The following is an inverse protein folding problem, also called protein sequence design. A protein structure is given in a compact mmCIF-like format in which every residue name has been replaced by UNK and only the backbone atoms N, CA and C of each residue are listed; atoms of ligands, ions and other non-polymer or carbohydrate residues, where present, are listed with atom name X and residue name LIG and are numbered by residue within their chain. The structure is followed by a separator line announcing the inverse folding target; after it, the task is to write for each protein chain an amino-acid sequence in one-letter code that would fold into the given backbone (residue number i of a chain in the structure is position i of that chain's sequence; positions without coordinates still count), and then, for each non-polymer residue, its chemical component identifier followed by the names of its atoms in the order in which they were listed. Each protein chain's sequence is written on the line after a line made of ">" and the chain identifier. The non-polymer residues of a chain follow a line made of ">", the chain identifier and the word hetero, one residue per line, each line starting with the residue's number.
data_IF_065729880197
#
_entry.id   IF_065729880197
#
_cell.length_a   1.000
_cell.length_b   1.000
_cell.length_c   1.000
_cell.angle_alpha   90.00
_cell.angle_beta   90.00
_cell.angle_gamma   90.00
#
_symmetry.space_group_name_H-M   'P 1'
#
loop_
_entity.id
_entity.type
_entity.pdbx_description
1 polymer ?
#
# COMPACT_ATOMS: atom_id res chain seq x y z
N UNK A 1 16.18 6.26 -8.21
CA UNK A 1 15.28 7.40 -8.34
C UNK A 1 14.36 5.99 -8.61
N UNK A 2 14.40 5.45 -9.66
CA UNK A 2 13.49 4.70 -10.05
C UNK A 2 13.53 2.98 -9.65
N UNK A 3 14.10 2.86 -8.22
CA UNK A 3 13.80 1.27 -7.93
C UNK A 3 14.86 0.77 -8.23
N UNK A 4 15.86 0.65 -9.68
CA UNK A 4 16.79 -0.15 -9.76
C UNK A 4 18.29 -1.05 -9.44
N UNK A 5 17.90 -0.14 -8.40
CA UNK A 5 19.49 -0.01 -7.21
C UNK A 5 19.80 -1.37 -6.60
N UNK A 6 19.05 -2.54 -6.40
CA UNK A 6 19.12 -3.75 -5.67
C UNK A 6 18.87 -3.45 -4.35
N UNK A 7 18.55 -1.84 -3.99
CA UNK A 7 18.91 -2.00 -2.51
C UNK A 7 17.57 -2.25 -1.70
N UNK A 8 17.53 -3.30 -0.68
CA UNK A 8 16.59 -3.60 0.03
C UNK A 8 15.94 -2.70 0.43
N UNK A 9 14.03 -3.74 0.67
CA UNK A 9 13.21 -2.37 1.17
C UNK A 9 13.27 -3.06 3.05
N UNK A 10 12.35 -2.68 3.83
CA UNK A 10 12.12 -2.99 5.12
C UNK A 10 12.20 -4.70 5.32
N UNK A 11 12.82 -4.86 6.24
CA UNK A 11 12.80 -6.60 7.10
C UNK A 11 11.56 -5.99 8.20
N UNK A 12 11.18 -7.69 9.08
CA UNK A 12 10.05 -7.16 9.27
C UNK A 12 10.55 -6.19 11.04
N UNK A 13 9.45 -5.71 11.10
CA UNK A 13 9.67 -4.97 11.87
C UNK A 13 10.45 -3.49 11.62
N UNK A 14 10.77 -2.90 10.74
CA UNK A 14 11.86 -2.00 10.66
C UNK A 14 10.64 -0.80 9.74
N UNK A 15 9.50 -1.06 9.56
CA UNK A 15 8.67 -0.24 9.09
C UNK A 15 7.94 0.69 9.82
N UNK A 16 7.50 -0.17 11.08
CA UNK A 16 6.88 0.30 12.44
C UNK A 16 8.00 0.57 13.34
N UNK A 17 9.23 0.57 13.11
CA UNK A 17 10.09 0.86 13.77
C UNK A 17 9.91 2.15 15.06
N UNK A 18 10.13 1.56 16.75
CA UNK A 18 10.11 2.91 17.20
C UNK A 18 11.34 3.84 17.76
N UNK A 19 12.67 3.01 16.83
CA UNK A 19 13.53 3.14 17.44
C UNK A 19 13.88 4.90 16.53
N UNK A 20 14.74 5.49 17.69
CA UNK A 20 15.03 7.40 16.73
C UNK A 20 16.14 6.96 16.35
N UNK A 21 16.54 8.10 14.76
CA UNK A 21 17.17 7.90 14.27
C UNK A 21 17.98 9.71 13.84
N UNK A 22 18.81 10.09 14.84
CA UNK A 22 18.55 11.49 14.31
C UNK A 22 19.25 12.02 14.10
N UNK A 23 19.80 11.41 12.21
CA UNK A 23 20.20 11.81 11.35
C UNK A 23 19.89 10.84 9.58
N UNK A 24 20.11 11.30 8.71
CA UNK A 24 19.90 10.43 7.38
C UNK A 24 20.70 9.69 7.39
N UNK A 25 22.08 9.91 8.03
CA UNK A 25 23.36 9.36 7.88
C UNK A 25 23.12 7.98 9.07
N UNK A 26 22.50 8.11 10.25
CA UNK A 26 22.58 7.00 11.07
C UNK A 26 20.79 6.54 10.47
N UNK A 27 20.18 6.89 10.03
CA UNK A 27 19.08 5.97 9.63
C UNK A 27 19.85 4.50 7.82
N UNK A 28 20.61 5.55 7.20
CA UNK A 28 21.55 4.85 6.19
C UNK A 28 22.61 3.68 7.30
N UNK A 29 22.69 3.75 7.94
CA UNK A 29 23.75 2.69 8.63
C UNK A 29 22.61 0.94 8.83
N UNK A 30 21.34 1.26 8.67
CA UNK A 30 20.29 -0.34 8.32
C UNK A 30 21.00 -0.58 7.18
N UNK A 31 21.37 -0.51 6.33
CA UNK A 31 21.71 -0.97 5.08
C UNK A 31 23.33 -0.82 4.84
N UNK A 32 24.09 -0.59 5.94
CA UNK A 32 25.81 -0.64 5.58
C UNK A 32 25.89 -1.97 5.62
N UNK A 33 25.14 -3.06 5.87
CA UNK A 33 25.73 -4.44 6.10
C UNK A 33 25.29 -5.54 5.04
N UNK A 34 24.20 -4.64 4.29
CA UNK A 34 23.28 -5.35 3.34
C UNK A 34 24.10 -5.34 2.07
N UNK A 35 24.15 -6.46 1.23
CA UNK A 35 24.82 -6.78 -0.20
C UNK A 35 23.51 -6.48 -0.99
N UNK A 36 23.47 -5.85 -2.37
CA UNK A 36 22.83 -5.60 -2.88
C UNK A 36 22.16 -7.07 -3.47
N UNK A 37 20.49 -6.93 -3.72
CA UNK A 37 19.77 -8.12 -3.87
C UNK A 37 19.81 -8.26 -5.83
N UNK A 38 20.65 -7.59 -6.26
CA UNK A 38 20.76 -7.77 -7.66
C UNK A 38 21.66 -6.38 -8.14
N UNK A 39 22.32 -7.11 -9.67
CA UNK A 39 23.20 -5.61 -9.85
C UNK A 39 22.55 -4.78 -10.31
N UNK A 40 22.65 -3.53 -9.94
CA UNK A 40 22.31 -2.25 -10.12
C UNK A 40 21.36 -2.08 -11.52
N UNK A 41 20.70 -1.35 -12.31
CA UNK A 41 19.94 -1.49 -13.18
C UNK A 41 19.24 -2.86 -13.96
N UNK A 42 19.00 -3.82 -13.09
CA UNK A 42 19.20 -5.05 -14.08
C UNK A 42 17.56 -5.31 -13.65
N UNK A 43 16.74 -5.09 -12.43
CA UNK A 43 15.95 -5.82 -12.18
C UNK A 43 15.29 -4.33 -11.34
N UNK A 44 13.88 -4.46 -11.15
CA UNK A 44 13.05 -3.11 -10.25
C UNK A 44 12.82 -4.27 -8.49
N UNK A 45 13.09 -3.54 -7.93
CA UNK A 45 12.51 -3.72 -6.94
C UNK A 45 12.04 -2.43 -5.79
N UNK A 46 10.93 -2.23 -5.30
CA UNK A 46 10.68 -0.92 -4.66
C UNK A 46 11.69 -0.75 -3.56
N UNK A 47 12.03 0.36 -3.19
CA UNK A 47 13.10 0.61 -1.68
C UNK A 47 12.67 1.86 -1.30
N UNK A 48 11.73 1.68 -0.19
CA UNK A 48 11.70 3.64 0.41
C UNK A 48 13.08 3.96 1.65
N UNK A 49 14.17 2.75 1.59
CA UNK A 49 15.25 2.76 2.43
C UNK A 49 16.52 3.35 1.10
N UNK A 50 16.09 2.99 0.31
CA UNK A 50 16.94 3.79 -0.86
C UNK A 50 16.73 5.33 -0.88
N UNK A 51 15.70 5.45 -1.07
CA UNK A 51 16.11 7.34 -0.62
C UNK A 51 16.47 7.98 0.37
N UNK A 52 16.35 7.10 1.44
CA UNK A 52 17.53 7.71 2.41
C UNK A 52 19.26 8.28 2.01
N UNK A 53 19.15 7.19 0.96
CA UNK A 53 20.34 7.14 0.62
C UNK A 53 20.98 8.47 -0.37
N UNK A 54 19.55 8.79 -1.05
CA UNK A 54 19.33 9.89 -2.13
C UNK A 54 19.43 11.39 -1.02
N UNK A 55 19.00 10.95 0.10
CA UNK A 55 18.98 12.54 1.09
C UNK A 55 20.53 12.38 1.65
N UNK A 56 21.20 11.27 1.86
CA UNK A 56 22.42 11.68 2.13
C UNK A 56 23.27 12.44 1.09
N UNK A 57 23.08 11.64 -0.29
CA UNK A 57 23.68 12.74 -1.20
C UNK A 57 23.23 13.77 -1.31
N UNK A 58 22.28 14.61 -1.32
CA UNK A 58 21.86 16.39 -1.20
C UNK A 58 22.22 16.34 0.60
N UNK A 59 22.81 16.09 1.86
CA UNK A 59 23.17 16.49 2.31
C UNK A 59 24.72 16.67 2.15
N UNK A 60 25.44 15.88 1.74
CA UNK A 60 26.68 15.75 1.23
C UNK A 60 27.15 17.00 0.30
N UNK A 61 26.61 17.01 -1.07
CA UNK A 61 26.89 18.01 -1.79
C UNK A 61 26.01 19.28 -1.64
N UNK A 62 25.05 19.50 -0.74
CA UNK A 62 24.82 20.96 -0.15
C UNK A 62 25.32 21.23 0.94
N UNK A 63 26.07 20.89 1.77
CA UNK A 63 26.64 20.83 3.11
C UNK A 63 25.53 21.34 4.11
N UNK A 64 23.94 20.69 3.72
CA UNK A 64 22.79 20.76 4.61
C UNK A 64 22.06 19.97 5.13
N UNK A 65 21.67 19.75 6.52
CA UNK A 65 20.71 18.88 6.28
C UNK A 65 19.68 18.95 5.53
N UNK A 66 19.22 17.70 5.73
CA UNK A 66 18.26 17.24 4.57
C UNK A 66 17.06 17.95 4.60
N UNK A 67 16.43 17.86 5.67
CA UNK A 67 15.23 19.35 6.19
C UNK A 67 15.28 20.62 5.83
N UNK A 68 16.58 21.14 6.39
CA UNK A 68 16.52 22.63 5.75
C UNK A 68 16.90 22.67 4.73
N UNK A 69 17.19 21.36 3.81
CA UNK A 69 17.42 21.86 2.18
C UNK A 69 16.51 22.41 1.44
N UNK A 70 15.40 21.36 2.18
CA UNK A 70 13.53 20.93 1.62
C UNK A 70 13.11 21.90 2.14
N UNK A 71 13.15 22.21 3.29
CA UNK A 71 12.74 23.98 3.47
C UNK A 71 12.97 24.70 2.74
N UNK A 72 14.54 25.06 2.61
CA UNK A 72 15.12 26.51 1.68
C UNK A 72 14.68 25.99 -0.01
N UNK A 73 14.81 24.90 -0.70
CA UNK A 73 14.56 24.94 -1.93
C UNK A 73 13.16 24.62 -2.39
N UNK A 74 12.54 23.98 -1.58
CA UNK A 74 11.20 23.71 -1.25
C UNK A 74 9.99 24.07 -1.17
N UNK A 75 9.95 23.90 0.43
CA UNK A 75 8.90 24.24 1.22
C UNK A 75 8.38 25.90 0.71
N UNK A 76 9.59 26.51 1.18
CA UNK A 76 9.57 28.12 1.21
C UNK A 76 9.04 28.67 0.20
N UNK A 77 9.80 28.26 -1.14
CA UNK A 77 9.85 29.23 -2.29
C UNK A 77 8.26 28.93 -2.80
N UNK A 78 7.56 27.95 -2.58
CA UNK A 78 6.01 27.08 -2.72
C UNK A 78 5.25 27.61 -1.40
N UNK A 79 5.41 28.80 -0.56
CA UNK A 79 4.74 28.44 0.64
C UNK A 79 3.88 27.47 1.20
N UNK A 80 4.64 26.05 1.15
CA UNK A 80 4.23 24.81 2.21
C UNK A 80 4.73 24.97 3.25
N UNK A 81 3.97 25.75 4.39
CA UNK A 81 3.93 26.00 5.34
C UNK A 81 3.85 25.26 6.48
N UNK A 82 3.17 24.12 5.66
CA UNK A 82 2.52 23.18 6.90
C UNK A 82 3.29 22.15 6.28
N UNK A 83 4.48 21.81 5.78
CA UNK A 83 5.28 20.87 5.38
C UNK A 83 6.48 20.60 5.74
N UNK A 84 6.75 19.25 6.52
CA UNK A 84 8.35 19.41 6.80
C UNK A 84 8.24 17.65 7.14
N UNK A 85 9.45 17.01 7.47
CA UNK A 85 10.24 16.17 8.09
C UNK A 85 9.66 15.70 9.64
N UNK A 86 9.11 14.63 9.34
CA UNK A 86 8.28 14.12 11.00
C UNK A 86 9.33 13.42 11.68
N UNK A 87 9.24 14.13 13.17
CA UNK A 87 10.39 13.41 14.30
C UNK A 87 9.03 13.27 15.28
N UNK A 88 8.56 12.36 15.61
CA UNK A 88 7.66 12.20 16.53
C UNK A 88 8.31 12.51 17.79
N UNK A 89 9.18 13.18 18.27
CA UNK A 89 9.87 13.66 18.98
C UNK A 89 9.66 15.13 19.37
N UNK A 90 9.25 15.27 18.19
CA UNK A 90 8.62 17.53 17.99
C UNK A 90 7.24 17.67 18.23
N UNK A 91 7.02 18.54 19.18
CA UNK A 91 5.58 18.72 19.02
C UNK A 91 5.26 19.48 17.99
N UNK A 92 4.19 19.26 17.23
CA UNK A 92 3.71 19.53 15.86
C UNK A 92 2.10 19.80 16.01
N UNK A 93 1.82 21.46 16.30
CA UNK A 93 0.72 21.29 16.41
C UNK A 93 -0.46 20.85 15.53
N UNK A 94 -1.72 20.64 15.51
CA UNK A 94 -2.42 20.29 14.35
C UNK A 94 -2.00 18.80 14.03
N UNK A 95 -1.33 18.16 14.22
CA UNK A 95 -0.92 16.69 13.99
C UNK A 95 -2.21 15.41 13.99
N UNK A 96 -2.17 15.71 12.52
CA UNK A 96 -3.11 14.11 13.04
C UNK A 96 -2.98 12.86 13.60
N UNK A 97 -3.71 12.36 14.19
CA UNK A 97 -3.43 10.67 14.82
C UNK A 97 -3.76 9.82 13.80
N UNK A 98 -3.16 9.19 13.47
CA UNK A 98 -3.45 7.92 12.97
C UNK A 98 -4.21 6.71 13.41
N UNK A 99 -4.88 5.78 12.61
CA UNK A 99 -6.16 5.15 13.14
C UNK A 99 -6.20 3.59 12.11
N UNK A 100 -6.33 2.85 12.49
CA UNK A 100 -6.71 1.53 11.77
C UNK A 100 -7.95 0.73 12.66
N UNK A 101 -8.19 0.08 11.72
CA UNK A 101 -9.72 -0.55 11.96
C UNK A 101 -9.23 -1.88 12.40
N UNK A 102 -9.30 -2.86 13.84
CA UNK A 102 -9.15 -4.18 14.10
C UNK A 102 -9.83 -5.03 13.28
N UNK A 103 -9.63 -6.36 13.21
CA UNK A 103 -10.15 -6.99 12.76
C UNK A 103 -11.91 -7.30 12.84
N UNK A 104 -12.23 -6.52 14.02
CA UNK A 104 -13.99 -6.88 14.51
C UNK A 104 -14.60 -5.21 13.65
N UNK A 105 -14.12 -4.75 12.93
CA UNK A 105 -14.18 -3.10 12.16
C UNK A 105 -14.52 -2.05 13.45
N UNK A 106 -13.89 -2.36 14.48
CA UNK A 106 -13.32 -0.80 15.25
C UNK A 106 -12.36 -0.06 14.91
N UNK A 107 -12.32 1.19 15.32
CA UNK A 107 -11.61 1.94 15.18
C UNK A 107 -10.47 1.72 16.57
N UNK A 108 -9.16 1.74 16.21
CA UNK A 108 -8.42 1.84 16.71
C UNK A 108 -7.45 2.78 16.74
N UNK A 109 -6.40 3.31 17.66
CA UNK A 109 -5.04 3.87 17.26
C UNK A 109 -4.13 3.10 16.46
N UNK A 110 -3.71 3.93 15.65
CA UNK A 110 -2.40 3.02 15.46
C UNK A 110 -1.10 3.13 15.56
N UNK A 111 -0.39 1.97 15.68
CA UNK A 111 0.75 2.13 16.58
C UNK A 111 1.74 3.04 16.14
N UNK A 112 2.39 3.68 17.14
CA UNK A 112 3.21 4.94 17.20
C UNK A 112 4.59 4.31 16.45
N UNK A 113 5.09 4.84 15.07
CA UNK A 113 6.09 4.33 14.69
C UNK A 113 7.16 5.93 14.88
N UNK A 114 8.52 5.64 14.85
CA UNK A 114 9.23 6.78 14.71
C UNK A 114 9.37 7.00 13.44
N UNK A 115 8.85 8.10 12.49
CA UNK A 115 9.47 8.61 10.80
C UNK A 115 11.05 8.50 10.57
N UNK A 116 11.58 9.02 11.68
CA UNK A 116 12.98 9.11 11.47
C UNK A 116 14.18 8.10 10.89
N UNK A 117 13.40 7.28 10.61
CA UNK A 117 14.36 5.99 10.10
C UNK A 117 14.27 6.09 8.67
N UNK A 118 12.81 6.96 8.19
CA UNK A 118 12.79 7.03 6.87
C UNK A 118 12.49 8.84 6.42
N UNK A 119 13.08 9.11 6.84
CA UNK A 119 12.92 10.84 6.65
C UNK A 119 12.57 11.65 4.93
N UNK A 120 13.37 10.87 3.65
CA UNK A 120 13.38 10.86 2.40
C UNK A 120 12.19 10.18 1.93
N UNK A 121 11.67 8.90 2.24
CA UNK A 121 11.21 7.56 1.90
C UNK A 121 9.64 7.62 2.41
N UNK A 122 9.27 8.71 3.24
CA UNK A 122 7.98 8.37 3.92
C UNK A 122 7.60 8.94 5.12
N UNK A 123 8.76 9.76 5.39
CA UNK A 123 8.57 10.64 6.53
C UNK A 123 8.31 11.93 7.16
N UNK A 124 7.60 12.72 5.66
CA UNK A 124 7.40 13.44 5.92
C UNK A 124 5.60 13.64 6.74
N UNK A 125 5.58 14.95 6.93
CA UNK A 125 4.07 15.84 7.18
C UNK A 125 3.76 16.63 6.29
N UNK A 126 2.89 16.89 5.89
CA UNK A 126 1.73 17.83 4.98
C UNK A 126 0.28 17.69 5.26
N UNK A 127 -0.19 18.89 4.08
CA UNK A 127 -1.80 19.29 4.05
C UNK A 127 -1.66 19.22 2.73
N UNK A 128 -3.18 18.93 2.41
CA UNK A 128 -3.32 18.44 1.01
C UNK A 128 -3.46 19.77 0.28
N UNK A 129 -3.37 20.96 0.97
CA UNK A 129 -3.29 22.36 0.29
C UNK A 129 -1.62 22.56 0.05
N UNK A 130 -0.52 22.32 0.89
CA UNK A 130 0.39 21.94 0.45
C UNK A 130 0.83 21.25 -0.82
N UNK A 131 0.24 19.65 -0.82
CA UNK A 131 0.73 19.25 -1.90
C UNK A 131 0.12 19.73 -2.68
N UNK A 132 -0.98 20.25 -3.19
CA UNK A 132 -1.32 21.13 -4.74
C UNK A 132 -0.50 22.10 -4.56
N UNK A 133 0.25 22.97 -3.40
CA UNK A 133 0.65 24.32 -4.05
C UNK A 133 2.60 23.56 -4.53
N UNK A 134 2.79 21.70 -4.07
CA UNK A 134 3.90 21.20 -4.58
C UNK A 134 3.46 21.12 -6.47
N UNK A 135 2.66 20.49 -6.38
CA UNK A 135 1.61 20.46 -7.72
C UNK A 135 2.10 20.93 -8.98
N UNK A 136 1.17 22.54 -8.51
CA UNK A 136 1.38 24.13 -8.97
C UNK A 136 2.95 24.07 -9.21
N UNK A 137 4.00 23.65 -8.18
CA UNK A 137 5.20 23.97 -8.24
C UNK A 137 5.68 22.90 -9.52
N UNK A 138 5.26 22.55 -9.76
CA UNK A 138 6.10 21.30 -10.85
C UNK A 138 5.70 21.45 -12.07
N UNK A 139 3.97 22.25 -12.29
CA UNK A 139 3.51 22.11 -13.71
C UNK A 139 4.12 23.53 -14.05
N UNK A 140 3.83 24.80 -13.20
CA UNK A 140 4.55 26.06 -13.54
C UNK A 140 6.05 26.15 -13.84
N UNK A 141 6.45 25.18 -13.63
CA UNK A 141 8.12 25.41 -13.72
C UNK A 141 9.24 25.80 -12.62
N UNK A 142 8.18 26.03 -11.75
CA UNK A 142 8.85 27.37 -10.41
C UNK A 142 9.76 26.24 -9.46
N UNK A 143 10.02 24.90 -9.38
CA UNK A 143 10.85 23.91 -8.72
C UNK A 143 11.83 22.91 -9.74
N UNK A 144 11.59 23.13 -10.44
CA UNK A 144 12.34 22.63 -11.99
C UNK A 144 11.82 22.90 -13.32
N UNK A 145 12.41 23.02 -14.14
CA UNK A 145 12.34 23.34 -15.75
C UNK A 145 11.92 22.20 -16.11
N UNK A 146 10.94 22.69 -17.00
CA UNK A 146 10.19 21.67 -18.17
C UNK A 146 10.72 20.00 -18.91
N UNK A 147 11.93 20.46 -18.90
CA UNK A 147 13.02 19.26 -19.81
C UNK A 147 13.53 17.97 -18.78
N UNK A 148 13.67 18.83 -17.53
CA UNK A 148 13.77 17.95 -16.13
C UNK A 148 12.77 16.94 -15.96
N UNK A 149 11.10 17.85 -15.86
CA UNK A 149 9.97 17.27 -15.70
C UNK A 149 10.09 16.26 -16.72
N UNK A 150 10.13 16.32 -17.84
CA UNK A 150 9.74 15.21 -18.72
C UNK A 150 10.93 14.35 -18.60
N UNK A 151 12.21 14.71 -18.05
CA UNK A 151 13.14 13.09 -17.62
C UNK A 151 12.69 12.77 -16.29
N UNK A 152 12.00 12.90 -15.24
CA UNK A 152 11.88 12.26 -14.41
C UNK A 152 10.07 11.44 -14.91
N UNK A 153 9.81 11.87 -15.72
CA UNK A 153 8.19 11.44 -16.59
C UNK A 153 8.32 10.34 -17.38
N UNK A 154 9.65 10.20 -18.10
CA UNK A 154 10.14 9.36 -18.67
C UNK A 154 10.01 8.00 -17.88
N UNK A 155 9.03 6.76 -18.46
CA UNK A 155 9.01 5.35 -17.81
C UNK A 155 9.75 4.53 -18.10
N UNK A 156 10.66 4.16 -17.21
CA UNK A 156 12.01 3.73 -17.12
C UNK A 156 11.76 2.17 -16.88
N UNK A 157 11.00 2.07 -15.93
CA UNK A 157 10.82 0.50 -15.79
C UNK A 157 8.86 0.40 -15.72
N UNK A 158 8.82 -1.20 -16.03
CA UNK A 158 7.27 -1.19 -16.00
C UNK A 158 7.53 -2.15 -14.19
N UNK A 159 6.29 -1.83 -13.66
CA UNK A 159 6.02 -2.65 -12.09
C UNK A 159 4.88 -4.07 -12.54
N UNK A 160 4.76 -4.96 -12.12
CA UNK A 160 3.95 -6.22 -12.01
C UNK A 160 3.10 -5.48 -12.34
N UNK A 161 2.41 -3.86 -11.67
CA UNK A 161 0.86 -4.04 -11.66
C UNK A 161 0.98 -3.24 -12.56
N UNK A 162 1.16 -2.77 -13.89
CA UNK A 162 1.05 -2.18 -14.86
C UNK A 162 1.29 -0.84 -14.94
N UNK A 163 1.83 -0.43 -14.41
CA UNK A 163 2.11 1.13 -14.27
C UNK A 163 3.95 1.15 -14.85
N UNK A 164 3.74 2.62 -15.04
CA UNK A 164 5.45 2.58 -15.54
C UNK A 164 6.09 3.89 -14.22
N UNK A 165 7.33 3.61 -13.88
CA UNK A 165 8.24 4.05 -12.97
C UNK A 165 9.01 4.70 -13.14
N UNK A 166 8.96 6.69 -13.24
CA UNK A 166 9.92 7.36 -13.30
C UNK A 166 10.99 8.11 -12.62
N UNK A 167 11.18 8.72 -12.22
CA UNK A 167 11.99 9.47 -11.31
C UNK A 167 11.39 9.94 -10.01
N UNK A 168 10.84 8.89 -9.27
CA UNK A 168 9.97 9.57 -8.07
C UNK A 168 8.60 9.15 -8.18
N UNK A 169 8.37 9.46 -9.55
CA UNK A 169 6.25 9.09 -9.68
C UNK A 169 6.39 7.76 -10.48
N UNK A 170 5.01 7.83 -9.62
CA UNK A 170 4.26 6.46 -10.55
C UNK A 170 3.73 7.06 -12.13
N UNK A 171 3.40 6.49 -13.30
CA UNK A 171 3.09 6.82 -14.15
C UNK A 171 2.03 6.29 -14.96
N UNK A 172 0.95 6.51 -15.01
CA UNK A 172 -0.59 5.84 -15.39
C UNK A 172 -1.00 6.53 -16.74
N UNK A 173 -2.03 5.71 -16.51
CA UNK A 173 -3.27 5.97 -17.68
C UNK A 173 -4.82 5.92 -16.91
N UNK A 174 -5.22 6.57 -16.62
CA UNK A 174 -7.10 6.75 -16.47
C UNK A 174 -7.51 5.21 -17.46
N UNK A 175 -8.87 4.92 -17.11
CA UNK A 175 -9.46 4.46 -17.62
C UNK A 175 -10.22 5.02 -19.58
N UNK A 176 -9.84 6.31 -19.46
CA UNK A 176 -10.47 6.67 -20.77
C UNK A 176 -8.57 7.17 -21.69
N UNK A 177 -7.10 6.36 -20.83
CA UNK A 177 -6.64 6.74 -21.55
C UNK A 177 -5.08 7.81 -21.15
N UNK A 178 -5.86 9.00 -20.29
CA UNK A 178 -5.30 9.76 -20.22
C UNK A 178 -4.15 9.66 -19.34
N UNK A 179 -3.05 10.52 -19.68
CA UNK A 179 -1.64 10.11 -18.90
C UNK A 179 -1.81 11.23 -17.53
N UNK A 180 -1.61 10.44 -16.86
CA UNK A 180 -1.20 10.78 -15.46
C UNK A 180 -0.17 10.48 -14.49
N UNK A 181 -0.04 11.60 -13.38
CA UNK A 181 1.51 10.98 -12.41
C UNK A 181 1.30 10.88 -11.50
N UNK A 182 1.87 10.64 -10.06
CA UNK A 182 2.06 11.12 -9.00
C UNK A 182 2.64 9.81 -7.71
N UNK A 183 2.05 9.64 -6.43
CA UNK A 183 2.25 8.56 -5.79
C UNK A 183 1.87 8.50 -4.81
N UNK A 184 0.96 7.51 -4.55
CA UNK A 184 0.23 7.00 -3.68
C UNK A 184 1.50 6.80 -2.23
N UNK A 185 0.96 6.84 -0.58
CA UNK A 185 1.25 6.45 0.19
C UNK A 185 0.76 5.76 0.86
N UNK A 186 1.56 5.26 2.16
CA UNK A 186 0.90 4.22 3.02
C UNK A 186 1.65 4.38 4.29
N UNK A 187 1.51 5.15 5.31
CA UNK A 187 1.87 4.87 6.07
C UNK A 187 0.89 4.29 7.94
N UNK A 188 1.57 4.24 9.35
CA UNK A 188 1.28 4.03 9.93
C UNK A 188 -0.18 4.33 10.33
N UNK A 189 -1.05 3.85 9.84
CA UNK A 189 -2.81 5.28 9.87
C UNK A 189 -2.91 5.50 9.39
N UNK A 190 -2.33 6.11 7.99
CA UNK A 190 -2.68 6.95 6.94
C UNK A 190 -2.30 6.50 5.73
N UNK A 191 -3.22 6.94 5.03
CA UNK A 191 -3.24 6.69 3.15
C UNK A 191 -3.34 8.22 2.60
N UNK A 192 -1.85 8.25 1.74
CA UNK A 192 -2.29 9.72 0.63
C UNK A 192 -2.18 9.41 -0.34
N UNK A 193 -2.54 9.93 -1.26
CA UNK A 193 -2.69 10.15 -2.77
C UNK A 193 -2.38 11.21 -3.54
N UNK A 194 -1.07 11.73 -4.11
CA UNK A 194 -1.11 13.11 -5.10
C UNK A 194 -1.24 12.38 -6.37
N UNK A 195 -2.25 12.76 -7.53
CA UNK A 195 -2.49 12.81 -8.52
C UNK A 195 -2.47 13.87 -9.43
N UNK A 196 -1.88 14.06 -10.85
CA UNK A 196 -1.47 15.43 -11.56
C UNK A 196 -1.54 14.47 -13.24
N UNK A 197 -2.68 15.25 -13.44
CA UNK A 197 -2.91 15.35 -15.05
C UNK A 197 -2.54 16.59 -15.73
N UNK A 198 -0.67 16.62 -16.40
CA UNK A 198 -0.21 18.09 -16.52
C UNK A 198 -1.05 18.18 -18.04
N UNK A 199 -1.71 17.71 -18.87
CA UNK A 199 -2.58 18.09 -20.18
C UNK A 199 -3.24 18.73 -19.87
N UNK A 200 -4.12 18.17 -18.36
CA UNK A 200 -5.61 19.19 -18.23
C UNK A 200 -5.80 20.75 -17.31
N UNK A 201 -3.98 20.32 -17.05
CA UNK A 201 -3.15 21.31 -15.40
C UNK A 201 -4.19 21.31 -14.61
N UNK A 202 -4.59 19.87 -14.31
CA UNK A 202 -5.49 19.50 -12.64
C UNK A 202 -4.39 18.67 -11.91
N UNK A 203 -4.85 18.80 -10.63
CA UNK A 203 -3.97 17.91 -9.32
C UNK A 203 -5.31 17.50 -8.24
N UNK A 204 -5.14 16.51 -7.92
CA UNK A 204 -6.40 16.49 -7.13
C UNK A 204 -4.96 15.87 -5.95
N UNK A 205 -5.60 15.31 -4.51
CA UNK A 205 -4.95 15.17 -3.69
C UNK A 205 -5.80 14.79 -2.43
N UNK A 206 -5.63 13.54 -2.35
CA UNK A 206 -6.24 12.31 -0.74
C UNK A 206 -5.68 12.19 0.65
N UNK A 207 -6.24 12.85 1.44
CA UNK A 207 -5.12 12.52 2.41
C UNK A 207 -5.92 11.82 3.71
N UNK A 208 -5.98 11.01 4.24
CA UNK A 208 -6.61 10.11 5.46
C UNK A 208 -5.86 9.66 6.69
N UNK A 209 -6.35 9.81 7.89
CA UNK A 209 -5.19 9.51 9.01
C UNK A 209 -6.70 7.83 8.96
N UNK A 210 -7.42 7.34 8.48
CA UNK A 210 -7.79 6.08 8.63
C UNK A 210 -6.70 4.93 7.69
N UNK A 211 -6.32 3.91 8.14
CA UNK A 211 -5.59 2.76 7.25
C UNK A 211 -6.63 1.92 7.41
N UNK A 212 -7.75 2.12 6.10
CA UNK A 212 -8.49 1.00 5.78
C UNK A 212 -8.49 0.40 4.52
N UNK A 213 -8.83 -0.72 4.06
CA UNK A 213 -8.80 -1.92 3.22
C UNK A 213 -9.26 -1.28 1.72
N UNK A 214 -10.21 -0.21 2.00
CA UNK A 214 -11.08 0.22 0.89
C UNK A 214 -9.73 0.50 -0.03
N UNK A 215 -9.97 -0.10 -1.55
CA UNK A 215 -9.03 0.32 -2.76
C UNK A 215 -9.48 1.06 -3.46
N UNK A 216 -10.66 2.01 -3.50
CA UNK A 216 -10.55 3.06 -4.45
C UNK A 216 -9.84 4.49 -4.06
N UNK A 217 -9.16 4.86 -5.19
CA UNK A 217 -8.53 6.10 -5.31
C UNK A 217 -9.54 8.05 -5.36
N UNK A 218 -9.77 8.00 -4.16
CA UNK A 218 -10.47 9.41 -4.20
C UNK A 218 -10.07 10.09 -4.82
N UNK A 219 -8.37 10.39 -4.95
CA UNK A 219 -7.77 11.46 -5.96
C UNK A 219 -8.32 10.86 -7.42
N UNK A 220 -8.80 10.23 -7.92
CA UNK A 220 -8.62 9.41 -9.17
C UNK A 220 -9.93 9.79 -9.47
N UNK A 221 -11.06 9.70 -7.83
CA UNK A 221 -12.77 9.73 -8.59
C UNK A 221 -13.24 11.47 -8.85
N UNK A 222 -11.87 12.38 -7.85
CA UNK A 222 -12.39 14.01 -7.16
C UNK A 222 -11.63 14.56 -8.87
N UNK A 223 -10.48 13.62 -9.44
CA UNK A 223 -10.28 14.02 -11.18
C UNK A 223 -11.22 13.84 -11.97
N UNK A 224 -11.89 12.81 -12.41
CA UNK A 224 -13.17 12.30 -13.40
C UNK A 224 -14.48 13.03 -12.75
N UNK A 225 -14.56 13.56 -11.77
CA UNK A 225 -15.69 15.02 -11.31
C UNK A 225 -15.48 16.02 -12.62
N UNK A 226 -14.57 16.10 -12.44
CA UNK A 226 -13.59 17.65 -12.75
C UNK A 226 -13.49 17.32 -14.81
N UNK A 227 -12.94 16.76 -14.36
CA UNK A 227 -12.46 15.75 -16.43
C UNK A 227 -13.64 15.33 -16.99
N UNK A 228 -14.83 14.56 -16.40
CA UNK A 228 -15.62 13.86 -17.22
C UNK A 228 -17.11 14.32 -16.87
N UNK A 229 -16.99 15.13 -15.92
CA UNK A 229 -18.26 15.96 -15.27
C UNK A 229 -19.44 14.37 -14.81
N UNK A 230 -19.04 13.20 -14.85
CA UNK A 230 -19.09 11.88 -14.34
C UNK A 230 -18.27 11.25 -13.36
N UNK A 231 -18.79 10.40 -12.49
CA UNK A 231 -17.53 9.60 -11.38
C UNK A 231 -18.58 8.54 -11.11
N UNK A 232 -17.03 7.55 -10.71
CA UNK A 232 -17.86 6.15 -9.96
C UNK A 232 -17.61 6.12 -8.18
N UNK A 233 -18.96 6.57 -8.00
CA UNK A 233 -19.04 5.73 -6.55
C UNK A 233 -18.81 5.13 -5.98
N UNK A 234 -17.48 4.95 -4.87
CA UNK A 234 -16.94 4.37 -4.55
C UNK A 234 -18.05 3.31 -3.62
N UNK A 235 -17.88 1.96 -4.00
CA UNK A 235 -18.32 0.76 -3.37
C UNK A 235 -18.03 0.40 -2.23
N UNK A 236 -18.94 0.27 -1.32
CA UNK A 236 -18.89 -0.24 0.10
C UNK A 236 -18.01 -1.67 0.41
N UNK A 237 -16.99 -2.48 0.76
CA UNK A 237 -16.56 -3.11 1.54
C UNK A 237 -17.53 -4.43 1.85
N UNK A 238 -17.74 -5.29 1.00
CA UNK A 238 -18.75 -6.73 1.10
C UNK A 238 -18.03 -7.12 2.91
N UNK A 239 -16.70 -7.81 2.53
CA UNK A 239 -16.19 -7.77 3.73
C UNK A 239 -16.62 -7.17 5.10
N UNK A 240 -16.55 -6.32 4.82
CA UNK A 240 -16.60 -5.41 6.29
C UNK A 240 -18.19 -5.40 6.56
N UNK A 241 -19.10 -5.53 5.74
CA UNK A 241 -20.73 -5.72 5.68
C UNK A 241 -21.08 -7.22 6.89
N UNK A 242 -20.05 -7.92 5.78
CA UNK A 242 -20.25 -9.74 6.31
C UNK A 242 -19.85 -9.94 7.90
N UNK A 243 -18.65 -9.59 7.90
CA UNK A 243 -18.02 -9.50 9.63
C UNK A 243 -18.94 -9.05 10.55
N UNK A 244 -19.90 -7.42 9.90
CA UNK A 244 -20.58 -7.33 11.09
C UNK A 244 -21.48 -7.90 11.52
N UNK A 245 -22.30 -8.46 10.04
CA UNK A 245 -23.30 -9.54 10.20
C UNK A 245 -22.92 -10.97 11.22
N UNK A 246 -21.71 -11.53 10.72
CA UNK A 246 -21.07 -12.43 11.61
C UNK A 246 -21.41 -11.95 13.41
N UNK A 247 -20.66 -10.88 13.56
CA UNK A 247 -20.68 -10.61 14.88
C UNK A 247 -21.89 -10.31 15.63
N UNK A 248 -23.11 -10.18 14.54
CA UNK A 248 -23.77 -9.47 15.03
C UNK A 248 -24.99 -11.05 15.09
N UNK A 249 -24.75 -11.84 14.20
CA UNK A 249 -26.05 -12.88 13.94
C UNK A 249 -24.64 -14.01 14.06
N UNK A 250 -24.54 -14.79 13.09
CA UNK A 250 -23.63 -16.19 12.15
C UNK A 250 -23.22 -16.35 11.09
N UNK A 251 -22.53 -17.00 10.99
CA UNK A 251 -21.88 -17.23 9.51
C UNK A 251 -23.26 -17.74 8.44
N UNK A 252 -24.07 -18.05 8.74
CA UNK A 252 -25.18 -18.76 7.98
C UNK A 252 -25.97 -17.61 7.33
N UNK A 253 -25.90 -16.39 8.40
CA UNK A 253 -26.50 -15.47 8.04
C UNK A 253 -25.86 -14.76 7.10
N UNK A 254 -24.48 -14.62 7.23
CA UNK A 254 -23.61 -13.96 6.52
C UNK A 254 -23.63 -14.49 5.00
N UNK A 255 -23.27 -16.07 5.01
CA UNK A 255 -23.27 -16.83 3.51
C UNK A 255 -24.57 -16.06 2.54
N UNK A 256 -25.78 -16.06 4.10
CA UNK A 256 -27.19 -16.24 2.78
C UNK A 256 -26.99 -14.31 2.27
N UNK A 257 -26.51 -13.51 3.31
CA UNK A 257 -26.29 -11.99 2.48
C UNK A 257 -25.37 -12.03 1.31
N UNK A 258 -24.41 -12.78 1.38
CA UNK A 258 -23.14 -12.63 0.68
C UNK A 258 -23.68 -13.00 -1.25
N UNK A 259 -24.88 -13.91 -1.14
CA UNK A 259 -25.43 -14.42 -2.22
C UNK A 259 -26.16 -13.43 -2.76
N UNK A 260 -27.33 -13.30 -2.09
CA UNK A 260 -28.45 -11.78 -2.43
C UNK A 260 -27.20 -10.93 -2.63
N UNK A 261 -26.42 -9.82 -2.14
CA UNK A 261 -25.47 -8.75 -2.34
C UNK A 261 -25.11 -9.24 -3.97
N UNK A 262 -24.42 -10.27 -3.87
CA UNK A 262 -23.80 -10.88 -5.20
C UNK A 262 -24.54 -10.56 -6.12
N UNK A 263 -25.85 -11.46 -6.37
CA UNK A 263 -26.78 -11.51 -7.10
C UNK A 263 -27.29 -10.03 -7.61
N UNK A 264 -27.25 -8.78 -6.71
CA UNK A 264 -27.70 -7.85 -7.19
C UNK A 264 -26.70 -6.78 -7.99
N UNK A 265 -27.23 -6.80 -9.19
CA UNK A 265 -26.71 -5.99 -10.02
C UNK A 265 -26.41 -3.98 -9.65
N UNK A 266 -27.31 -3.68 -8.79
CA UNK A 266 -27.04 -2.69 -8.31
C UNK A 266 -26.82 -2.23 -6.38
N UNK A 267 -25.91 -3.11 -6.23
CA UNK A 267 -25.13 -3.12 -5.03
C UNK A 267 -24.57 -1.95 -4.60
N UNK A 268 -24.31 -1.08 -3.43
CA UNK A 268 -23.47 -0.57 -3.49
C UNK A 268 -22.23 -1.45 -2.45
N UNK A 269 -22.18 -2.38 -2.59
CA UNK A 269 -20.76 -3.09 -2.12
C UNK A 269 -20.07 -3.71 -3.00
N UNK A 270 -18.29 -3.75 -2.99
CA UNK A 270 -17.55 -4.67 -3.63
C UNK A 270 -18.05 -5.74 -4.02
N UNK A 271 -18.38 -6.70 -4.67
CA UNK A 271 -18.76 -8.23 -4.92
C UNK A 271 -17.77 -8.70 -5.71
N UNK A 272 -16.68 -8.71 -5.79
CA UNK A 272 -15.27 -8.64 -6.02
C UNK A 272 -14.83 -10.30 -5.57
N UNK A 273 -14.33 -10.74 -6.07
CA UNK A 273 -13.44 -12.27 -5.34
C UNK A 273 -12.44 -11.63 -4.34
N UNK A 274 -12.13 -10.81 -4.12
CA UNK A 274 -10.90 -10.16 -3.82
C UNK A 274 -11.66 -10.20 -2.28
N UNK A 275 -13.11 -9.75 -2.18
CA UNK A 275 -13.88 -9.15 -1.08
C UNK A 275 -14.01 -10.68 -0.14
N UNK A 276 -14.34 -11.26 -0.72
CA UNK A 276 -14.82 -12.82 -0.47
C UNK A 276 -14.03 -13.56 0.04
N UNK A 277 -12.45 -13.07 -0.38
CA UNK A 277 -11.47 -13.61 -0.05
C UNK A 277 -11.09 -13.14 1.39
N UNK A 278 -11.11 -11.63 1.46
CA UNK A 278 -10.76 -10.96 2.84
C UNK A 278 -12.17 -11.56 3.77
N UNK A 279 -13.25 -11.31 3.71
CA UNK A 279 -14.12 -12.03 4.20
C UNK A 279 -13.60 -13.10 4.75
N UNK A 280 -13.42 -14.45 4.26
CA UNK A 280 -12.91 -15.35 4.69
C UNK A 280 -11.73 -15.63 5.34
N UNK A 281 -10.48 -14.53 5.41
CA UNK A 281 -9.06 -14.15 6.33
C UNK A 281 -9.53 -13.29 7.49
N UNK A 282 -10.57 -12.66 7.25
CA UNK A 282 -10.79 -11.96 8.74
C UNK A 282 -11.74 -13.29 9.63
N UNK A 283 -12.16 -13.82 9.46
CA UNK A 283 -12.69 -15.12 9.90
C UNK A 283 -11.60 -15.53 10.50
N UNK A 284 -10.57 -16.35 10.08
CA UNK A 284 -9.17 -16.80 10.71
C UNK A 284 -8.73 -15.98 11.32
N UNK A 285 -8.67 -14.50 11.37
CA UNK A 285 -7.90 -13.35 12.48
C UNK A 285 -8.66 -13.24 13.36
N UNK A 286 -10.42 -13.51 13.25
CA UNK A 286 -11.31 -13.66 14.48
C UNK A 286 -10.97 -14.82 14.99
N UNK A 287 -10.20 -15.97 14.85
CA UNK A 287 -9.75 -16.88 15.74
C UNK A 287 -11.65 -18.02 15.04
N UNK A 288 -12.37 -17.61 14.39
CA UNK A 288 -13.54 -18.12 13.73
C UNK A 288 -13.11 -19.64 13.12
N UNK A 289 -12.47 -20.11 13.23
CA UNK A 289 -11.99 -21.12 12.27
C UNK A 289 -12.88 -22.20 12.04
N UNK A 290 -13.66 -22.82 12.84
CA UNK A 290 -14.72 -23.43 11.46
C UNK A 290 -15.68 -22.76 10.98
N UNK A 291 -15.69 -21.50 10.98
CA UNK A 291 -16.71 -20.68 10.46
C UNK A 291 -15.56 -20.36 9.00
N UNK A 292 -14.94 -20.30 9.30
CA UNK A 292 -13.80 -19.87 8.62
C UNK A 292 -13.71 -21.61 6.68
N UNK A 293 -13.57 -22.20 7.70
CA UNK A 293 -13.70 -23.32 6.59
C UNK A 293 -15.06 -23.63 6.07
N UNK A 294 -16.14 -23.26 6.86
CA UNK A 294 -17.44 -23.19 6.12
C UNK A 294 -16.83 -22.35 5.13
N UNK A 295 -17.15 -21.63 4.95
CA UNK A 295 -16.93 -20.13 4.28
C UNK A 295 -16.20 -20.80 3.29
N UNK A 296 -14.79 -20.94 3.23
CA UNK A 296 -13.73 -21.16 2.23
C UNK A 296 -14.29 -22.89 1.36
N UNK A 297 -14.57 -23.67 1.97
CA UNK A 297 -15.55 -24.95 1.36
C UNK A 297 -16.43 -24.40 0.60
N UNK A 298 -17.20 -23.54 0.34
CA UNK A 298 -18.53 -23.03 0.02
C UNK A 298 -17.93 -21.97 -1.34
N UNK A 299 -16.76 -21.25 -0.83
CA UNK A 299 -16.12 -20.24 -1.98
C UNK A 299 -15.16 -21.21 -2.68
N UNK A 300 -15.08 -22.29 -2.49
CA UNK A 300 -14.43 -23.10 -3.27
C UNK A 300 -15.42 -23.88 -4.30
N UNK A 301 -16.23 -24.23 -3.89
CA UNK A 301 -16.78 -25.03 -4.95
C UNK A 301 -17.76 -24.03 -5.62
N UNK A 302 -17.92 -22.89 -5.53
CA UNK A 302 -18.74 -22.00 -5.94
C UNK A 302 -17.91 -21.13 -7.18
N UNK A 303 -16.08 -21.11 -7.17
CA UNK A 303 -15.39 -21.02 -7.59
C UNK A 303 -14.36 -21.92 -7.97
N UNK A 304 -14.05 -23.44 -8.76
CA UNK A 304 -12.68 -24.17 -8.84
C UNK A 304 -11.82 -23.82 -8.84
N UNK A 305 -11.93 -22.90 -10.02
CA UNK A 305 -10.77 -22.63 -10.17
C UNK A 305 -10.01 -21.17 -9.63
N UNK A 306 -10.41 -20.90 -8.95
CA UNK A 306 -9.76 -19.72 -7.70
C UNK A 306 -8.75 -20.04 -6.74
N UNK A 307 -8.00 -20.33 -7.25
CA UNK A 307 -6.50 -20.92 -6.37
C UNK A 307 -6.96 -20.30 -4.86
N UNK A 308 -6.98 -18.82 -5.17
CA UNK A 308 -6.45 -18.28 -3.56
C UNK A 308 -7.90 -19.08 -2.68
N UNK A 309 -8.71 -19.56 -3.11
CA UNK A 309 -9.87 -20.14 -2.58
C UNK A 309 -9.37 -20.63 -1.73
N UNK A 310 -8.38 -21.80 -2.18
CA UNK A 310 -8.21 -23.32 -1.87
C UNK A 310 -6.92 -23.32 -1.09
N UNK A 311 -6.14 -21.82 -1.01
CA UNK A 311 -4.90 -21.41 0.18
C UNK A 311 -5.91 -21.10 1.43
N UNK A 312 -7.01 -19.85 1.08
CA UNK A 312 -7.51 -19.71 2.20
C UNK A 312 -8.15 -21.51 3.16
N UNK A 313 -8.84 -21.74 2.48
CA UNK A 313 -9.07 -23.06 2.81
C UNK A 313 -8.45 -23.96 3.80
N UNK A 314 -7.27 -24.31 2.69
CA UNK A 314 -5.46 -24.86 3.39
C UNK A 314 -4.98 -23.83 4.72
N UNK A 315 -5.44 -22.96 5.25
CA UNK A 315 -4.69 -21.87 5.98
C UNK A 315 -5.50 -22.13 6.84
N UNK A 316 -6.94 -21.94 6.81
CA UNK A 316 -8.20 -23.00 7.79
C UNK A 316 -7.98 -24.00 8.29
N UNK A 317 -7.53 -24.39 7.26
CA UNK A 317 -7.33 -26.37 7.95
C UNK A 317 -6.02 -26.13 8.94
N UNK A 318 -4.90 -25.56 8.49
CA UNK A 318 -3.68 -25.56 8.88
C UNK A 318 -4.08 -24.88 10.71
N UNK A 319 -4.52 -23.42 10.98
CA UNK A 319 -5.53 -23.25 12.08
C UNK A 319 -5.72 -24.24 12.89
N UNK A 320 -6.66 -24.75 12.01
CA UNK A 320 -7.73 -25.90 12.99
C UNK A 320 -7.00 -27.15 13.43
N UNK A 321 -5.26 -26.80 12.86
CA UNK A 321 -4.29 -28.33 13.05
C UNK A 321 -4.59 -29.36 12.41
N UNK A 322 -5.71 -29.23 11.47
CA UNK A 322 -5.64 -30.71 10.55
C UNK A 322 -5.05 -30.19 9.22
N UNK A 323 -3.63 -30.87 9.55
CA UNK A 323 -2.68 -30.86 8.62
C UNK A 323 -3.01 -31.48 7.23
N UNK A 324 -3.38 -32.56 7.36
CA UNK A 324 -4.11 -33.60 6.14
C UNK A 324 -4.26 -33.06 5.34
N UNK A 325 -6.02 -32.41 5.43
CA UNK A 325 -6.58 -31.34 4.83
C UNK A 325 -5.95 -30.22 4.05
N UNK A 326 -5.21 -29.14 4.89
CA UNK A 326 -4.29 -28.23 4.52
C UNK A 326 -3.82 -28.67 3.54
N UNK A 327 -2.45 -29.72 3.45
CA UNK A 327 -1.35 -30.18 2.80
C UNK A 327 -2.81 -30.54 1.56
N UNK A 328 -3.77 -31.42 1.47
CA UNK A 328 -4.54 -31.56 -0.14
C UNK A 328 -4.94 -30.11 -0.58
N UNK A 329 -4.96 -29.31 0.39
CA UNK A 329 -5.72 -28.09 -0.53
C UNK A 329 -4.66 -27.27 -1.08
N UNK A 330 -3.65 -26.59 -0.45
CA UNK A 330 -2.40 -26.29 -0.58
C UNK A 330 -1.97 -27.25 -2.14
N UNK A 331 -1.57 -28.17 -1.96
CA UNK A 331 -2.17 -28.88 -3.76
C UNK A 331 -2.50 -28.63 -4.63
N UNK A 332 -4.06 -28.80 -4.30
CA UNK A 332 -4.72 -28.22 -5.47
C UNK A 332 -4.60 -26.43 -5.60
N UNK A 333 -4.52 -25.58 -4.70
CA UNK A 333 -3.62 -24.19 -5.79
C UNK A 333 -2.36 -24.42 -6.30
N UNK A 334 -1.71 -24.99 -5.68
CA UNK A 334 -0.63 -25.31 -6.84
C UNK A 334 -1.02 -25.29 -8.26
N UNK A 335 -1.87 -26.25 -8.01
CA UNK A 335 -2.12 -27.30 -9.29
C UNK A 335 -2.97 -26.10 -10.03
N UNK A 336 -3.44 -25.11 -9.52
CA UNK A 336 -4.60 -24.27 -10.30
C UNK A 336 -3.49 -22.91 -11.27
N UNK A 337 -2.68 -22.80 -9.52
CA UNK A 337 -1.68 -21.51 -9.85
C UNK A 337 0.04 -22.27 -9.48
N UNK A 338 1.02 -22.78 -10.45
CA UNK A 338 1.79 -23.08 -10.18
C UNK A 338 2.81 -21.96 -9.83
N UNK A 339 2.48 -20.42 -9.30
CA UNK A 339 3.44 -19.70 -9.80
C UNK A 339 3.49 -18.75 -7.78
N UNK A 340 2.19 -19.75 -7.35
CA UNK A 340 2.00 -19.48 -5.63
C UNK A 340 3.27 -19.80 -4.73
N UNK A 341 4.13 -19.55 -4.37
CA UNK A 341 5.22 -19.39 -3.91
C UNK A 341 4.62 -19.71 -2.82
N UNK A 342 3.63 -19.02 -1.72
CA UNK A 342 3.83 -19.05 -0.51
C UNK A 342 2.71 -20.84 -0.55
N UNK A 343 1.76 -20.88 -1.40
CA UNK A 343 1.32 -22.71 -1.00
C UNK A 343 2.11 -23.69 -1.37
N UNK A 344 3.33 -23.31 -2.14
CA UNK A 344 4.42 -24.27 -2.14
C UNK A 344 5.21 -24.66 -1.31
N UNK A 345 5.82 -23.98 -0.44
CA UNK A 345 6.63 -23.26 0.92
C UNK A 345 5.26 -23.91 1.83
N UNK A 346 4.06 -23.99 2.09
CA UNK A 346 3.32 -24.28 2.87
C UNK A 346 3.47 -26.17 2.76
N UNK A 347 3.27 -26.48 1.57
CA UNK A 347 3.07 -28.13 1.32
C UNK A 347 4.71 -28.82 1.87
N UNK A 348 5.29 -28.04 1.58
CA UNK A 348 7.03 -28.18 2.06
C UNK A 348 7.19 -28.24 3.75
N UNK A 349 6.82 -27.00 4.28
CA UNK A 349 6.47 -27.42 5.16
C UNK A 349 5.87 -28.28 6.43
N UNK A 350 4.54 -28.80 5.89
CA UNK A 350 3.95 -29.54 6.05
C UNK A 350 4.17 -30.90 5.81
N UNK A 351 5.75 -30.52 4.98
CA UNK A 351 6.10 -32.40 4.40
C UNK A 351 7.09 -32.76 5.72
N UNK A 352 7.78 -31.63 6.69
CA UNK A 352 8.79 -31.49 7.20
C UNK A 352 10.08 -31.38 6.78
N UNK A 353 9.90 -30.65 5.39
CA UNK A 353 11.07 -29.98 4.79
C UNK A 353 11.50 -28.55 5.58
N UNK A 354 11.90 -28.18 6.89
CA UNK A 354 13.07 -27.58 7.59
C UNK A 354 13.95 -26.72 6.32
N UNK A 355 14.02 -25.73 5.66
CA UNK A 355 15.61 -25.48 5.10
C UNK A 355 16.12 -25.59 6.27
N UNK A 356 17.00 -26.52 6.57
CA UNK A 356 18.55 -25.59 6.70
C UNK A 356 19.62 -24.67 6.74
N UNK A 357 19.49 -23.47 7.42
CA UNK A 357 20.68 -22.40 6.70
C UNK A 357 21.73 -22.60 5.74
#
# INVERSE_FOLDING_TARGET
>A
LNHTSGIRDYRSGEFNSKDFYPSVREAINLLKKDSLQFKPGTKYLYTTLGYNLLAAVVEQISGMTFRSYLKKFIFEPLGMSSTDIEYQREILHNRARGYTKNVFRMLENAPLADLSVKPAGGGMISTAEDLLKFADGLLLGKLIKNPSLELMLKPTVINKDNFFYGFGFQIRKDDKARFYFGHPGTGTGFKSELVIYPEDSLAAVYLVNVRDRNTDNPALIISSIFLDKNYHVPKKSLADALVNIVIRKDIDSAMIASKILIADSGSVYDTSKSELLLFGYDLIEMNKIPEAIIFFKSLAAQYPNLSKAFVGLADAYYQDNNKGLAQRNYRTAVKLDPLDVYAANMIRKLQGYTRTR
#
